data_IF_670873659916
#
_entry.id   IF_670873659916
#
_cell.length_a   1.000
_cell.length_b   1.000
_cell.length_c   1.000
_cell.angle_alpha   90.00
_cell.angle_beta   90.00
_cell.angle_gamma   90.00
#
_symmetry.space_group_name_H-M   'P 1'
#
loop_
_entity.id
_entity.type
_entity.pdbx_description
1 polymer ?
#
# COMPACT_ATOMS: atom_id res chain seq x y z
N UNK A 1 59.26 -44.92 -66.43
CA UNK A 1 58.99 -46.11 -66.22
C UNK A 1 58.16 -46.94 -65.25
N UNK A 2 57.31 -47.83 -66.05
CA UNK A 2 56.72 -48.61 -65.08
C UNK A 2 56.00 -48.53 -63.94
N UNK A 3 54.74 -48.62 -63.91
CA UNK A 3 53.56 -49.55 -63.38
C UNK A 3 53.60 -49.69 -61.56
N UNK A 4 52.40 -50.11 -61.10
CA UNK A 4 50.89 -50.68 -61.12
C UNK A 4 50.40 -50.79 -59.78
N UNK A 5 48.94 -50.14 -59.81
CA UNK A 5 48.04 -50.76 -58.66
C UNK A 5 48.88 -51.30 -57.21
N UNK A 6 47.36 -50.96 -56.06
CA UNK A 6 46.75 -52.04 -55.84
C UNK A 6 45.54 -51.02 -55.07
N UNK A 7 44.15 -51.53 -55.51
CA UNK A 7 42.88 -51.32 -54.34
C UNK A 7 42.99 -52.42 -52.86
N UNK A 8 41.99 -51.76 -52.32
CA UNK A 8 41.79 -52.87 -51.15
C UNK A 8 40.33 -51.93 -50.99
N UNK A 9 39.11 -52.52 -50.25
CA UNK A 9 37.72 -52.23 -50.28
C UNK A 9 37.68 -52.52 -48.65
N UNK A 10 37.44 -51.16 -47.80
CA UNK A 10 36.91 -51.52 -46.41
C UNK A 10 35.39 -51.78 -46.23
N UNK A 11 34.97 -52.67 -45.79
CA UNK A 11 33.70 -53.30 -45.50
C UNK A 11 33.22 -52.21 -44.36
N UNK A 12 32.13 -51.48 -44.42
CA UNK A 12 31.78 -50.96 -43.26
C UNK A 12 30.28 -51.28 -42.75
N UNK A 13 30.57 -52.35 -41.46
CA UNK A 13 29.74 -52.80 -40.68
C UNK A 13 28.97 -51.52 -40.44
N UNK A 14 27.40 -51.80 -40.36
CA UNK A 14 26.43 -51.08 -39.79
C UNK A 14 26.45 -51.29 -38.69
N UNK A 15 26.37 -51.07 -37.75
CA UNK A 15 25.84 -51.44 -36.09
C UNK A 15 24.62 -50.44 -35.98
N UNK A 16 23.44 -51.31 -35.93
CA UNK A 16 22.24 -50.59 -35.35
C UNK A 16 21.67 -50.80 -33.88
N UNK A 17 22.75 -49.53 -32.82
CA UNK A 17 22.52 -49.01 -31.97
C UNK A 17 21.13 -48.96 -31.79
N UNK A 18 20.44 -49.77 -30.49
CA UNK A 18 18.86 -49.90 -30.53
C UNK A 18 19.19 -48.80 -28.84
N UNK A 19 19.07 -47.50 -28.91
CA UNK A 19 19.21 -46.76 -28.17
C UNK A 19 18.04 -46.50 -27.42
N UNK A 20 18.29 -47.23 -26.05
CA UNK A 20 16.71 -47.26 -24.95
C UNK A 20 16.49 -45.80 -24.78
N UNK A 21 14.98 -45.57 -25.07
CA UNK A 21 14.70 -43.92 -25.04
C UNK A 21 14.45 -43.97 -23.56
N UNK A 22 15.83 -43.39 -22.54
CA UNK A 22 15.69 -43.08 -21.62
C UNK A 22 14.76 -41.64 -21.43
N UNK A 23 13.35 -41.89 -21.03
CA UNK A 23 12.25 -40.74 -21.15
C UNK A 23 12.98 -39.93 -19.94
N UNK A 24 13.40 -38.66 -20.60
CA UNK A 24 13.45 -37.59 -19.75
C UNK A 24 11.87 -37.28 -19.06
N UNK A 25 11.98 -37.03 -17.59
CA UNK A 25 11.49 -36.84 -16.55
C UNK A 25 11.51 -35.09 -16.88
N UNK A 26 10.06 -34.41 -17.21
CA UNK A 26 10.29 -33.29 -17.00
C UNK A 26 10.81 -32.45 -15.67
N UNK A 27 11.33 -31.69 -15.91
CA UNK A 27 11.54 -31.02 -14.57
C UNK A 27 10.56 -30.42 -13.70
N UNK A 28 10.25 -31.41 -12.72
CA UNK A 28 9.10 -30.56 -11.84
C UNK A 28 9.43 -29.40 -11.31
N UNK A 29 8.66 -28.30 -12.04
CA UNK A 29 9.20 -26.72 -11.41
C UNK A 29 9.11 -26.64 -9.80
N UNK A 30 10.06 -26.28 -9.22
CA UNK A 30 9.95 -26.26 -8.08
C UNK A 30 8.81 -24.90 -7.59
N UNK A 31 8.08 -25.17 -6.59
CA UNK A 31 6.63 -23.66 -6.92
C UNK A 31 7.88 -22.55 -6.31
N UNK A 32 7.09 -21.38 -6.98
CA UNK A 32 8.02 -20.36 -6.59
C UNK A 32 7.47 -19.98 -5.01
N UNK A 33 8.46 -19.43 -4.53
CA UNK A 33 7.81 -18.87 -2.91
C UNK A 33 6.85 -17.74 -3.41
N UNK A 34 5.51 -17.90 -2.47
CA UNK A 34 4.21 -16.53 -2.55
C UNK A 34 5.13 -15.25 -2.68
N UNK A 35 4.75 -14.18 -3.44
CA UNK A 35 5.55 -12.79 -3.40
C UNK A 35 4.97 -12.30 -1.73
N UNK A 36 6.00 -11.11 -1.46
CA UNK A 36 5.59 -10.53 -0.52
C UNK A 36 4.44 -9.85 -0.16
N UNK A 37 3.63 -9.52 0.80
CA UNK A 37 2.62 -9.04 1.01
C UNK A 37 2.54 -7.67 1.66
N UNK A 38 1.60 -6.43 1.56
CA UNK A 38 1.53 -5.55 2.29
C UNK A 38 0.43 -5.06 2.59
N UNK A 39 -0.58 -5.06 3.76
CA UNK A 39 -1.28 -4.89 4.26
C UNK A 39 -1.68 -3.86 4.68
N UNK A 40 -3.04 -2.83 4.75
CA UNK A 40 -3.39 -2.32 5.74
C UNK A 40 -4.12 -2.85 7.32
N UNK A 41 -3.32 -2.15 8.57
CA UNK A 41 -3.18 -2.58 10.11
C UNK A 41 -4.55 -1.79 10.26
N UNK A 42 -5.88 -1.62 9.89
CA UNK A 42 -6.94 -0.98 10.63
C UNK A 42 -7.85 -1.53 11.53
N UNK A 43 -9.07 -1.07 11.80
CA UNK A 43 -10.16 -0.77 12.80
C UNK A 43 -9.33 -0.92 14.39
N UNK A 44 -8.33 -0.10 14.35
CA UNK A 44 -7.77 -0.39 15.88
C UNK A 44 -6.77 -1.34 15.73
N UNK A 45 -6.17 -2.26 14.53
CA UNK A 45 -5.19 -2.89 14.76
C UNK A 45 -6.09 -4.29 15.37
N UNK A 46 -7.58 -4.80 14.93
CA UNK A 46 -7.87 -5.87 15.02
C UNK A 46 -7.88 -6.38 13.63
N UNK A 47 -7.88 -5.91 12.80
CA UNK A 47 -7.86 -6.35 11.02
C UNK A 47 -6.88 -6.37 10.18
N UNK A 48 -6.67 -7.02 9.44
CA UNK A 48 -5.79 -7.02 8.02
C UNK A 48 -6.43 -6.57 7.04
N UNK A 49 -5.86 -6.20 5.83
CA UNK A 49 -6.67 -6.01 4.71
C UNK A 49 -5.55 -6.11 3.61
N UNK A 50 -5.61 -6.28 2.45
CA UNK A 50 -4.40 -6.72 1.90
C UNK A 50 -4.55 -5.29 0.88
N UNK A 51 -3.21 -4.48 0.60
CA UNK A 51 -3.05 -3.70 -0.23
C UNK A 51 -2.42 -3.87 -2.01
N UNK A 52 -1.44 -4.61 -1.72
CA UNK A 52 -0.45 -5.00 -2.59
C UNK A 52 0.25 -6.61 -2.60
N UNK A 53 0.67 -7.02 -3.50
CA UNK A 53 1.60 -7.57 -3.57
C UNK A 53 2.77 -7.16 -4.29
N UNK A 54 4.30 -7.56 -3.63
CA UNK A 54 5.38 -7.13 -4.08
C UNK A 54 6.51 -8.39 -4.90
N UNK A 55 7.00 -7.61 -5.84
CA UNK A 55 7.60 -8.61 -6.59
C UNK A 55 8.68 -7.50 -7.31
N UNK A 56 9.71 -7.98 -7.11
CA UNK A 56 11.20 -7.18 -7.24
C UNK A 56 10.93 -5.60 -7.61
N UNK A 57 10.34 -5.01 -6.34
CA UNK A 57 9.89 -4.06 -6.37
C UNK A 57 9.05 -3.18 -6.95
N UNK A 58 8.54 -3.90 -7.39
CA UNK A 58 7.17 -3.93 -7.89
C UNK A 58 5.73 -4.26 -7.92
N UNK A 59 4.78 -3.31 -7.42
CA UNK A 59 3.50 -3.11 -6.76
C UNK A 59 2.52 -3.73 -7.80
N UNK A 60 1.46 -4.84 -6.97
CA UNK A 60 0.06 -5.53 -8.13
C UNK A 60 -0.55 -5.74 -7.39
N UNK A 61 -1.78 -6.31 -7.87
CA UNK A 61 -2.93 -6.48 -6.96
C UNK A 61 -3.14 -7.49 -6.09
N UNK A 62 -3.77 -7.72 -5.21
CA UNK A 62 -3.61 -8.82 -4.12
C UNK A 62 -5.41 -9.18 -4.37
N UNK A 63 -5.62 -9.97 -3.83
CA UNK A 63 -7.47 -10.12 -3.95
C UNK A 63 -8.06 -9.19 -3.49
N UNK A 64 -9.14 -9.51 -3.76
CA UNK A 64 -10.46 -8.03 -3.57
C UNK A 64 -11.37 -8.60 -3.11
N UNK A 65 -12.29 -7.95 -1.69
CA UNK A 65 -13.89 -8.59 -1.37
C UNK A 65 -15.19 -9.40 -1.86
N UNK A 66 -14.78 -8.79 -3.67
CA UNK A 66 -15.55 -9.00 -4.87
C UNK A 66 -15.23 -10.29 -5.81
N UNK A 67 -13.93 -10.82 -5.26
CA UNK A 67 -13.42 -12.03 -6.10
C UNK A 67 -14.09 -13.23 -5.79
N UNK A 68 -13.83 -14.48 -6.47
CA UNK A 68 -14.81 -15.93 -5.98
C UNK A 68 -13.95 -16.26 -5.36
N UNK A 69 -14.74 -16.69 -4.61
CA UNK A 69 -13.88 -17.96 -3.34
C UNK A 69 -13.06 -18.88 -3.59
N UNK A 70 -12.42 -19.13 -4.50
CA UNK A 70 -11.56 -20.21 -5.19
C UNK A 70 -10.18 -18.81 -4.72
N UNK A 71 -10.32 -18.26 -5.47
CA UNK A 71 -9.06 -17.00 -5.13
C UNK A 71 -8.82 -16.57 -3.59
N UNK A 72 -10.49 -16.27 -2.87
CA UNK A 72 -9.89 -15.84 -1.64
C UNK A 72 -9.72 -16.85 -0.85
N UNK A 73 -9.75 -18.12 -0.90
CA UNK A 73 -9.44 -19.18 -0.26
C UNK A 73 -8.22 -19.29 -0.82
N UNK A 74 -7.16 -19.45 -2.03
CA UNK A 74 -5.86 -19.52 -2.29
C UNK A 74 -5.17 -18.44 -1.63
N UNK A 75 -5.58 -17.08 -1.67
CA UNK A 75 -5.05 -16.59 -0.97
C UNK A 75 -4.74 -16.20 0.61
N UNK A 76 -5.85 -16.98 0.96
CA UNK A 76 -5.98 -17.24 2.85
C UNK A 76 -4.77 -18.39 3.02
N UNK A 77 -4.95 -19.51 2.60
CA UNK A 77 -4.01 -20.38 2.32
C UNK A 77 -2.66 -20.23 2.42
N UNK A 78 -2.20 -18.84 1.62
CA UNK A 78 -0.92 -18.28 1.35
C UNK A 78 -0.28 -17.47 2.22
N UNK A 79 -1.45 -16.36 2.96
CA UNK A 79 -0.90 -15.05 3.42
C UNK A 79 -1.81 -15.48 5.08
N UNK A 80 -3.04 -16.15 4.89
CA UNK A 80 -3.86 -15.74 6.51
C UNK A 80 -3.89 -17.05 7.00
N UNK A 81 -2.90 -17.98 7.28
CA UNK A 81 -3.09 -19.08 8.17
C UNK A 81 -2.65 -18.95 9.30
N UNK A 82 -3.79 -19.44 10.31
CA UNK A 82 -3.52 -18.72 12.01
C UNK A 82 -1.86 -18.79 12.10
N UNK A 83 -1.86 -18.22 12.91
CA UNK A 83 -0.66 -17.90 13.67
C UNK A 83 0.65 -17.26 12.41
N UNK A 84 0.50 -17.42 11.25
CA UNK A 84 1.48 -16.55 10.57
C UNK A 84 1.58 -14.84 11.62
N UNK A 85 2.60 -14.60 10.69
CA UNK A 85 3.86 -12.98 11.72
C UNK A 85 3.74 -12.27 10.38
N UNK A 86 3.88 -10.83 10.45
CA UNK A 86 4.04 -9.97 9.86
C UNK A 86 5.13 -8.99 9.96
N UNK A 87 5.42 -8.14 9.89
CA UNK A 87 6.12 -7.26 10.62
C UNK A 87 5.43 -6.15 10.84
N UNK A 88 5.33 -5.68 11.98
CA UNK A 88 4.65 -4.05 11.78
C UNK A 88 5.04 -3.23 11.51
N UNK A 89 4.55 -1.97 10.39
CA UNK A 89 5.06 -1.01 10.10
C UNK A 89 4.71 -0.04 10.79
N UNK A 90 5.52 0.96 11.89
CA UNK A 90 5.11 2.32 12.50
C UNK A 90 5.96 3.12 11.91
N UNK A 91 5.90 4.31 10.96
CA UNK A 91 6.44 5.37 10.48
C UNK A 91 7.72 4.89 9.89
N UNK A 92 7.77 4.22 8.68
CA UNK A 92 8.70 3.55 8.10
C UNK A 92 9.58 2.44 8.73
N UNK A 93 9.27 2.23 9.94
CA UNK A 93 10.21 1.28 10.35
C UNK A 93 9.44 -0.34 10.95
N UNK A 94 9.87 -0.88 11.50
CA UNK A 94 9.60 -2.45 12.07
C UNK A 94 9.48 -2.04 13.78
N UNK A 95 8.22 -2.06 14.14
CA UNK A 95 7.59 -1.32 15.00
C UNK A 95 6.74 -2.42 16.05
N UNK A 96 7.04 -3.53 15.75
CA UNK A 96 6.36 -4.85 16.16
C UNK A 96 6.03 -6.04 15.46
N UNK A 97 5.15 -6.93 15.71
CA UNK A 97 4.33 -8.13 14.85
C UNK A 97 3.19 -7.91 15.13
N UNK A 98 2.59 -8.24 13.80
CA UNK A 98 1.55 -8.55 13.75
C UNK A 98 1.14 -10.03 12.89
N UNK A 99 0.00 -10.80 13.78
CA UNK A 99 -0.24 -12.28 14.10
C UNK A 99 -1.82 -12.36 13.71
N UNK A 100 -2.26 -13.72 12.57
CA UNK A 100 -3.00 -13.98 12.31
C UNK A 100 -3.53 -14.69 12.97
N UNK A 101 -5.27 -14.26 13.74
CA UNK A 101 -6.09 -14.93 14.46
C UNK A 101 -6.75 -15.57 13.54
N UNK A 102 -7.64 -15.28 12.62
CA UNK A 102 -8.62 -15.68 11.89
C UNK A 102 -8.89 -15.37 10.51
N UNK A 103 -9.53 -15.95 9.39
CA UNK A 103 -9.57 -15.81 8.52
C UNK A 103 -10.80 -16.61 7.67
N UNK A 104 -11.91 -15.90 7.41
CA UNK A 104 -13.26 -16.67 6.59
C UNK A 104 -13.54 -16.03 5.62
N UNK A 105 -12.99 -16.78 4.22
CA UNK A 105 -13.52 -15.96 2.89
C UNK A 105 -14.96 -16.14 2.36
N UNK A 106 -16.25 -16.46 3.26
CA UNK A 106 -17.28 -16.68 3.12
C UNK A 106 -17.82 -15.79 3.96
N UNK A 107 -17.11 -14.97 4.97
CA UNK A 107 -17.82 -13.68 5.49
C UNK A 107 -18.06 -12.65 4.67
N UNK A 108 -19.78 -12.32 4.89
CA UNK A 108 -20.63 -11.32 3.39
C UNK A 108 -19.86 -9.98 3.28
N UNK A 109 -18.80 -9.57 3.75
CA UNK A 109 -18.82 -8.21 4.35
C UNK A 109 -16.97 -7.93 4.59
N UNK A 110 -16.57 -9.24 4.62
CA UNK A 110 -15.00 -9.13 5.05
C UNK A 110 -14.13 -10.42 4.51
N UNK A 111 -14.36 -10.55 2.90
CA UNK A 111 -14.36 -12.31 2.38
C UNK A 111 -12.44 -12.27 2.29
N UNK A 112 -12.10 -10.86 2.30
CA UNK A 112 -10.37 -10.63 1.91
C UNK A 112 -9.52 -10.02 3.32
N UNK A 113 -10.49 -9.63 4.67
CA UNK A 113 -9.75 -9.63 5.42
C UNK A 113 -9.20 -10.62 6.80
N UNK A 114 -8.60 -10.45 7.01
CA UNK A 114 -8.27 -11.54 8.33
C UNK A 114 -8.48 -10.44 9.63
N UNK A 115 -8.79 -11.46 10.46
CA UNK A 115 -8.42 -10.93 12.45
C UNK A 115 -7.49 -11.21 12.67
N UNK A 116 -6.59 -10.25 13.60
CA UNK A 116 -5.07 -10.31 13.63
C UNK A 116 -5.23 -10.02 15.50
N UNK A 117 -3.70 -10.44 15.74
CA UNK A 117 -3.16 -9.80 17.08
C UNK A 117 -2.05 -8.47 16.92
N UNK A 118 -1.96 -7.37 16.91
CA UNK A 118 -0.54 -6.52 17.66
C UNK A 118 0.35 -6.62 18.69
N UNK A 119 1.15 -7.13 18.71
CA UNK A 119 2.42 -6.94 19.34
C UNK A 119 3.52 -5.91 19.18
N UNK A 120 3.16 -4.86 20.68
CA UNK A 120 4.36 -3.50 20.09
C UNK A 120 4.14 -2.86 21.10
N UNK A 121 5.80 -2.64 21.72
CA UNK A 121 5.61 -2.21 22.89
C UNK A 121 5.26 -0.62 22.66
N UNK A 122 5.61 0.12 21.91
CA UNK A 122 5.48 1.83 21.35
C UNK A 122 4.51 1.96 20.19
N UNK A 123 3.74 0.83 19.82
CA UNK A 123 2.59 1.87 18.98
C UNK A 123 1.30 1.49 19.57
N UNK A 124 0.24 2.39 19.47
CA UNK A 124 -1.08 2.15 20.17
C UNK A 124 -1.94 2.51 18.59
N UNK A 125 -2.31 1.64 17.55
CA UNK A 125 -3.39 1.89 17.20
C UNK A 125 -4.59 2.32 17.38
N UNK A 126 -5.44 3.27 16.72
CA UNK A 126 -6.70 3.74 17.62
C UNK A 126 -7.37 4.72 16.93
N UNK A 127 -8.40 4.58 16.33
CA UNK A 127 -8.75 5.51 14.80
C UNK A 127 -8.65 5.86 13.87
N UNK A 128 -7.66 6.68 13.27
CA UNK A 128 -7.27 7.29 12.16
C UNK A 128 -6.00 6.78 12.74
N UNK A 129 -4.90 6.01 13.46
CA UNK A 129 -4.05 5.96 14.27
C UNK A 129 -3.67 4.92 13.33
N UNK A 130 -3.54 4.50 12.01
CA UNK A 130 -3.12 3.04 11.60
C UNK A 130 -1.69 2.17 10.81
N UNK A 131 -1.49 1.70 10.90
CA UNK A 131 -0.12 1.12 10.03
C UNK A 131 0.01 -0.06 9.06
N UNK A 132 1.10 -0.46 8.89
CA UNK A 132 1.57 -1.46 7.86
C UNK A 132 1.53 -2.71 8.37
N UNK A 133 1.55 -3.92 8.04
CA UNK A 133 2.12 -5.06 8.13
C UNK A 133 2.39 -5.56 6.74
N UNK A 134 3.74 -6.12 6.92
CA UNK A 134 4.47 -6.53 5.93
C UNK A 134 5.44 -8.08 5.76
N UNK A 135 5.67 -9.22 5.19
CA UNK A 135 6.57 -10.15 4.99
C UNK A 135 7.70 -10.11 4.21
N UNK A 136 7.50 -8.36 3.48
CA UNK A 136 8.52 -8.00 2.77
C UNK A 136 9.89 -8.09 3.55
N UNK A 137 11.28 -7.96 2.95
CA UNK A 137 12.43 -8.02 3.34
C UNK A 137 12.19 -6.41 3.93
N UNK A 138 13.28 -6.05 5.04
CA UNK A 138 13.92 -4.38 4.93
C UNK A 138 14.73 -4.01 4.31
N UNK A 139 14.26 -3.24 2.99
CA UNK A 139 15.01 -2.54 2.59
C UNK A 139 16.14 -1.64 2.82
N UNK A 140 16.17 -0.66 4.01
CA UNK A 140 17.09 0.00 5.02
C UNK A 140 16.34 -0.20 6.50
N UNK A 141 18.06 -0.09 7.41
CA UNK A 141 17.55 0.50 8.91
C UNK A 141 16.95 1.31 9.07
N UNK A 142 16.00 1.94 7.99
CA UNK A 142 15.00 3.40 8.96
C UNK A 142 15.03 3.54 10.17
N UNK A 143 15.01 4.79 10.80
CA UNK A 143 14.52 4.96 12.15
C UNK A 143 13.56 4.91 11.89
N UNK A 144 12.31 5.03 13.23
CA UNK A 144 10.61 5.29 13.12
C UNK A 144 10.59 6.87 13.13
N UNK A 145 10.05 6.85 12.15
CA UNK A 145 9.66 8.79 11.95
C UNK A 145 7.83 9.07 11.73
N UNK A 146 7.59 9.00 12.60
CA UNK A 146 6.22 9.37 12.50
C UNK A 146 5.79 10.17 13.99
N UNK A 147 5.47 11.90 13.94
CA UNK A 147 4.93 12.14 15.36
C UNK A 147 3.93 13.44 14.63
N UNK A 148 3.31 13.99 15.38
CA UNK A 148 2.17 15.45 15.35
C UNK A 148 3.24 16.11 15.08
N UNK A 149 3.00 16.89 13.81
CA UNK A 149 3.83 18.27 13.44
C UNK A 149 3.63 19.37 14.73
N UNK A 150 4.82 20.02 14.94
CA UNK A 150 5.19 20.96 15.57
C UNK A 150 4.22 21.90 15.18
N UNK A 151 4.22 23.34 15.80
CA UNK A 151 3.15 24.08 16.01
C UNK A 151 3.31 25.52 14.85
N UNK A 152 4.74 25.37 14.27
CA UNK A 152 5.26 26.20 13.54
C UNK A 152 5.20 25.44 11.76
N UNK A 153 5.73 24.18 11.92
CA UNK A 153 5.19 23.21 10.90
C UNK A 153 3.44 23.19 10.56
N UNK A 154 2.28 22.72 11.37
CA UNK A 154 0.96 22.90 11.36
C UNK A 154 0.54 24.54 11.55
N UNK A 155 1.22 25.65 11.51
CA UNK A 155 0.97 26.94 10.91
C UNK A 155 1.15 27.49 9.52
N UNK A 156 2.34 27.03 9.18
CA UNK A 156 2.84 27.12 7.93
C UNK A 156 1.75 26.05 7.07
N UNK A 157 1.57 24.97 6.89
CA UNK A 157 0.61 24.16 6.44
C UNK A 157 -0.76 24.37 6.31
N UNK A 158 -1.38 24.96 7.51
CA UNK A 158 -2.57 25.57 7.60
C UNK A 158 -2.59 26.73 6.67
N UNK A 159 -1.68 27.58 6.34
CA UNK A 159 -1.57 28.61 5.48
C UNK A 159 -1.94 27.98 3.90
N UNK A 160 -1.01 27.24 3.98
CA UNK A 160 -1.20 26.73 2.35
C UNK A 160 -2.82 25.92 2.11
N UNK A 161 -3.04 25.34 3.14
CA UNK A 161 -4.64 25.17 3.33
C UNK A 161 -5.43 25.89 2.84
N UNK A 162 -5.63 26.94 3.50
CA UNK A 162 -6.32 28.18 3.71
C UNK A 162 -6.30 28.60 2.35
N UNK A 163 -4.90 28.84 1.32
CA UNK A 163 -4.66 29.73 -0.20
C UNK A 163 -5.17 28.36 -1.06
N UNK A 164 -5.50 27.33 -0.54
CA UNK A 164 -5.81 26.39 -1.39
C UNK A 164 -7.06 26.32 -1.53
N UNK A 165 -7.53 26.70 -0.35
CA UNK A 165 -9.29 26.67 -0.44
C UNK A 165 -9.99 28.09 -0.88
N UNK A 166 -9.00 29.35 -0.61
CA UNK A 166 -9.25 30.58 -1.16
C UNK A 166 -8.72 30.57 -2.90
N UNK A 167 -8.11 29.62 -3.73
CA UNK A 167 -8.05 29.42 -4.93
C UNK A 167 -9.11 28.65 -5.73
N UNK A 168 -10.07 27.92 -4.85
CA UNK A 168 -11.03 27.54 -5.19
C UNK A 168 -12.48 28.10 -4.59
N UNK A 169 -11.65 29.51 -4.41
CA UNK A 169 -13.00 30.76 -4.27
C UNK A 169 -14.04 30.38 -2.97
N UNK A 170 -13.25 29.47 -1.83
CA UNK A 170 -13.93 29.72 -0.29
C UNK A 170 -12.90 30.18 0.98
N UNK A 171 -13.43 30.89 1.65
CA UNK A 171 -13.18 31.51 2.81
C UNK A 171 -13.16 30.31 4.27
N UNK A 172 -12.51 29.96 4.69
CA UNK A 172 -12.78 28.78 5.74
C UNK A 172 -12.74 29.27 7.40
N UNK A 173 -14.08 29.86 7.65
CA UNK A 173 -14.39 30.32 9.26
C UNK A 173 -13.22 29.61 10.30
N UNK A 174 -13.08 28.03 10.12
CA UNK A 174 -12.67 26.79 10.59
C UNK A 174 -12.31 25.82 9.74
N UNK A 175 -10.53 25.60 10.08
CA UNK A 175 -10.12 24.08 9.51
C UNK A 175 -10.33 22.91 10.27
N UNK A 176 -11.23 22.15 9.59
CA UNK A 176 -11.44 20.96 10.38
C UNK A 176 -10.15 19.86 9.52
N UNK A 177 -9.57 19.16 10.39
CA UNK A 177 -9.10 17.54 9.62
C UNK A 177 -8.82 16.16 9.90
N UNK A 178 -8.97 15.49 9.94
CA UNK A 178 -9.15 14.13 10.09
C UNK A 178 -7.24 13.67 10.46
N UNK A 179 -6.51 13.63 10.06
CA UNK A 179 -4.72 13.88 10.07
C UNK A 179 -4.11 14.87 9.60
N UNK A 180 -2.88 15.16 10.55
CA UNK A 180 -1.83 16.05 9.89
C UNK A 180 -0.72 15.49 10.64
N UNK A 181 -0.07 14.35 10.04
CA UNK A 181 1.43 13.74 10.46
C UNK A 181 2.56 13.88 9.89
N UNK A 182 3.61 14.34 10.35
CA UNK A 182 5.21 14.44 10.03
C UNK A 182 5.57 12.84 10.05
N UNK A 183 6.21 13.21 8.96
CA UNK A 183 6.68 11.77 8.35
C UNK A 183 8.08 11.89 7.56
N UNK A 184 9.07 11.06 7.76
CA UNK A 184 10.23 11.32 6.65
C UNK A 184 10.59 10.30 6.16
N UNK A 185 10.38 10.55 4.57
CA UNK A 185 10.42 9.20 3.47
C UNK A 185 11.73 9.32 3.07
N UNK A 186 12.63 10.12 3.59
CA UNK A 186 14.23 9.89 3.15
C UNK A 186 15.61 9.90 4.06
N UNK A 187 14.57 9.78 4.76
CA UNK A 187 15.85 9.80 6.47
C UNK A 187 16.69 11.18 6.56
N UNK A 188 16.40 12.30 5.87
CA UNK A 188 17.00 13.21 6.28
C UNK A 188 17.32 14.42 7.29
N UNK A 189 15.62 13.71 8.37
CA UNK A 189 15.14 14.57 9.24
C UNK A 189 14.37 15.45 8.91
N UNK A 190 14.26 16.16 7.48
CA UNK A 190 13.62 16.85 7.31
C UNK A 190 11.72 16.44 7.02
N UNK A 191 11.06 16.69 7.97
CA UNK A 191 9.47 15.90 7.97
C UNK A 191 8.90 16.52 6.46
N UNK A 192 8.51 15.49 5.93
CA UNK A 192 6.97 15.46 5.26
C UNK A 192 5.80 15.64 5.80
N UNK A 193 4.54 16.51 5.79
CA UNK A 193 3.67 16.39 6.15
C UNK A 193 2.45 16.20 5.71
N UNK A 194 1.78 14.58 5.78
CA UNK A 194 1.01 14.34 5.08
C UNK A 194 -0.44 14.53 5.81
N UNK A 195 -1.82 15.16 4.95
CA UNK A 195 -3.06 15.76 5.57
C UNK A 195 -3.93 15.85 5.00
N UNK A 196 -5.14 15.23 5.80
CA UNK A 196 -6.44 15.01 5.51
C UNK A 196 -7.46 16.36 5.84
N UNK A 197 -7.92 17.37 5.50
CA UNK A 197 -8.71 18.37 6.07
C UNK A 197 -10.05 18.62 5.12
N UNK A 198 -10.93 19.45 5.69
CA UNK A 198 -12.27 19.67 5.64
C UNK A 198 -12.83 20.98 5.97
N UNK A 199 -13.22 21.50 5.54
CA UNK A 199 -14.53 22.72 5.67
C UNK A 199 -15.76 22.20 5.31
N UNK A 200 -16.57 23.07 6.33
CA UNK A 200 -18.19 23.27 6.09
C UNK A 200 -18.38 24.08 4.69
N UNK A 201 -18.85 24.01 3.60
CA UNK A 201 -19.23 24.90 2.75
C UNK A 201 -20.53 25.59 2.96
N UNK A 202 -21.24 24.96 3.38
CA UNK A 202 -23.01 25.12 3.45
C UNK A 202 -23.36 23.93 4.13
N UNK A 203 -24.71 23.80 4.89
CA UNK A 203 -25.08 22.80 5.40
C UNK A 203 -24.96 21.28 4.79
N UNK A 204 -25.16 21.33 3.46
CA UNK A 204 -25.30 19.81 2.79
C UNK A 204 -23.70 19.59 2.10
N UNK A 205 -22.80 20.40 1.76
CA UNK A 205 -21.43 20.60 1.14
C UNK A 205 -20.56 20.56 2.00
N UNK A 206 -19.53 19.43 2.35
CA UNK A 206 -18.08 19.55 2.58
C UNK A 206 -16.83 20.05 1.34
N UNK A 207 -16.14 20.56 1.47
CA UNK A 207 -14.79 20.77 0.68
C UNK A 207 -13.73 20.06 1.40
N UNK A 208 -13.12 18.67 0.71
CA UNK A 208 -12.47 17.54 1.28
C UNK A 208 -10.59 18.21 0.41
N UNK A 209 -9.70 18.56 1.39
CA UNK A 209 -8.18 18.38 0.81
C UNK A 209 -7.72 17.12 1.13
N UNK A 210 -7.23 16.24 0.54
CA UNK A 210 -5.52 15.79 0.81
C UNK A 210 -4.68 16.09 0.16
N UNK A 211 -3.44 16.13 0.93
CA UNK A 211 -2.09 16.66 0.42
C UNK A 211 -1.17 16.19 0.89
N UNK A 212 0.19 16.23 0.19
CA UNK A 212 1.61 15.44 0.61
C UNK A 212 2.47 16.98 0.53
N UNK A 213 3.13 17.31 2.16
CA UNK A 213 3.02 18.75 1.85
C UNK A 213 4.73 18.09 2.22
N UNK A 214 6.01 18.83 1.33
CA UNK A 214 7.33 18.61 1.18
C UNK A 214 7.89 20.27 1.85
N UNK A 215 9.31 20.49 1.86
CA UNK A 215 9.87 21.28 1.91
C UNK A 215 10.93 21.56 0.97
N UNK A 216 10.49 22.75 -0.06
CA UNK A 216 11.70 23.01 -1.19
C UNK A 216 13.07 23.75 -0.23
N UNK A 217 13.63 23.82 -1.12
CA UNK A 217 15.19 24.41 -1.26
C UNK A 217 15.19 25.95 -0.26
N UNK A 218 13.97 26.74 -0.41
CA UNK A 218 13.82 27.88 0.69
C UNK A 218 13.39 27.25 1.88
N UNK A 219 13.35 25.97 2.54
CA UNK A 219 13.20 25.83 3.82
C UNK A 219 11.56 25.98 4.01
N UNK A 220 10.37 26.57 3.04
CA UNK A 220 9.30 26.66 2.92
C UNK A 220 8.57 25.50 2.50
N UNK A 221 6.97 25.09 3.33
CA UNK A 221 6.30 24.15 2.99
C UNK A 221 5.86 24.34 1.29
N UNK A 222 5.30 23.59 0.46
CA UNK A 222 4.86 23.75 -0.73
C UNK A 222 4.24 22.26 -0.60
N UNK A 223 3.08 21.98 -1.62
CA UNK A 223 2.10 20.94 -1.69
C UNK A 223 3.10 20.53 -2.90
N UNK A 224 4.04 18.98 -2.56
CA UNK A 224 4.43 18.00 -3.89
C UNK A 224 3.02 17.17 -4.75
N UNK A 225 1.80 17.27 -3.52
CA UNK A 225 0.77 16.47 -4.35
C UNK A 225 -0.35 17.38 -3.27
N UNK A 226 -1.73 17.27 -4.21
CA UNK A 226 -3.01 17.67 -3.71
C UNK A 226 -3.98 17.40 -4.25
N UNK A 227 -5.11 16.95 -3.93
CA UNK A 227 -6.56 16.49 -4.23
C UNK A 227 -7.62 17.57 -3.49
N UNK A 228 -7.95 18.04 -4.10
CA UNK A 228 -9.21 18.91 -3.78
C UNK A 228 -10.10 18.62 -4.24
N UNK A 229 -11.67 18.17 -3.85
CA UNK A 229 -12.81 17.39 -4.02
C UNK A 229 -13.87 18.40 -3.09
N UNK A 230 -15.07 18.48 -3.61
CA UNK A 230 -16.41 19.48 -3.52
C UNK A 230 -17.40 17.99 -3.11
N UNK A 231 -17.98 17.92 -2.61
CA UNK A 231 -18.75 16.52 -1.85
C UNK A 231 -20.02 17.26 -1.08
N UNK A 232 -21.48 16.96 -2.41
CA UNK A 232 -22.32 17.49 -1.55
C UNK A 232 -23.42 16.28 -1.48
N UNK A 233 -24.08 16.27 0.17
CA UNK A 233 -25.26 15.27 0.30
C UNK A 233 -25.38 13.96 -0.67
N UNK A 234 -25.89 14.65 -1.94
CA UNK A 234 -26.04 14.28 -3.18
C UNK A 234 -25.25 12.59 -2.68
N UNK A 235 -24.13 13.30 -3.60
CA UNK A 235 -22.70 12.16 -3.07
C UNK A 235 -22.07 11.50 -2.37
N UNK A 236 -23.44 11.77 -1.35
CA UNK A 236 -22.80 10.25 -0.27
C UNK A 236 -23.77 9.09 -0.18
N UNK A 237 -23.56 8.38 -0.14
CA UNK A 237 -24.25 7.00 -0.47
C UNK A 237 -25.12 6.84 0.82
N UNK A 238 -25.11 6.98 1.76
CA UNK A 238 -26.01 7.03 3.17
C UNK A 238 -27.23 8.31 2.87
N UNK A 239 -26.55 9.12 2.00
CA UNK A 239 -27.65 10.43 2.04
C UNK A 239 -26.92 11.17 3.59
N UNK A 240 -26.13 11.00 4.01
CA UNK A 240 -25.42 11.95 5.61
C UNK A 240 -24.70 12.53 5.25
N UNK A 241 -24.50 13.71 4.93
CA UNK A 241 -23.35 14.71 5.13
C UNK A 241 -22.68 14.94 5.96
N UNK A 242 -22.88 14.25 7.08
CA UNK A 242 -22.34 13.86 8.20
C UNK A 242 -21.28 12.98 8.58
N UNK A 243 -21.19 11.95 7.72
CA UNK A 243 -19.97 10.93 7.39
C UNK A 243 -19.36 11.69 7.20
N UNK A 244 -19.19 12.81 6.18
CA UNK A 244 -18.00 13.31 5.93
C UNK A 244 -17.04 13.95 7.48
N UNK A 245 -17.95 14.19 7.91
CA UNK A 245 -16.81 14.88 9.14
C UNK A 245 -16.74 13.93 10.12
N UNK A 246 -17.42 12.57 9.88
CA UNK A 246 -16.65 11.20 10.75
C UNK A 246 -15.09 10.74 10.12
N UNK A 247 -14.86 11.47 8.77
CA UNK A 247 -13.91 10.37 8.05
C UNK A 247 -14.16 9.42 7.00
N UNK A 248 -15.29 9.17 6.51
CA UNK A 248 -15.87 8.78 4.99
C UNK A 248 -15.86 9.66 3.95
N UNK A 249 -14.92 9.01 2.98
CA UNK A 249 -14.71 9.59 1.64
C UNK A 249 -12.93 10.22 2.10
N UNK A 250 -12.59 10.65 3.43
CA UNK A 250 -11.31 11.20 3.47
C UNK A 250 -9.73 10.18 2.85
N UNK A 251 -9.00 11.11 1.98
CA UNK A 251 -7.99 10.08 2.16
C UNK A 251 -6.84 10.34 3.36
N UNK A 252 -6.58 9.30 3.89
CA UNK A 252 -5.61 9.54 5.14
C UNK A 252 -4.61 8.68 5.26
N UNK A 253 -3.23 8.83 6.32
CA UNK A 253 -1.78 8.18 6.00
C UNK A 253 -2.31 6.98 7.11
N UNK A 254 -1.46 6.06 5.79
CA UNK A 254 -1.88 5.01 6.74
C UNK A 254 -0.15 4.41 7.16
N UNK A 255 0.68 4.84 6.53
CA UNK A 255 2.02 4.40 6.67
C UNK A 255 2.85 5.02 5.52
N UNK A 256 4.21 4.89 5.58
CA UNK A 256 5.12 5.01 4.68
C UNK A 256 5.87 3.70 4.56
N UNK A 257 6.88 3.16 3.84
CA UNK A 257 7.72 1.79 3.08
C UNK A 257 7.93 2.14 2.38
N UNK A 258 9.54 2.13 2.44
CA UNK A 258 10.34 1.54 0.80
C UNK A 258 10.27 0.32 0.36
N UNK A 259 10.15 0.49 -0.83
CA UNK A 259 9.16 -1.24 -1.21
C UNK A 259 10.61 -1.52 -2.28
N UNK A 260 10.88 -0.42 -2.96
CA UNK A 260 12.00 -1.41 -4.09
C UNK A 260 13.18 -0.84 -3.49
N UNK A 261 13.40 -0.21 -2.36
CA UNK A 261 14.92 0.12 -1.96
C UNK A 261 15.92 1.33 -2.48
N UNK A 262 14.98 2.07 -2.88
CA UNK A 262 16.22 3.15 -3.32
C UNK A 262 16.54 4.19 -2.36
N UNK A 263 15.85 3.86 -1.02
CA UNK A 263 16.23 4.89 0.00
C UNK A 263 15.28 5.80 0.05
N UNK A 264 14.08 6.18 -0.58
CA UNK A 264 13.11 6.90 -0.14
C UNK A 264 11.87 5.88 -0.53
N UNK A 265 11.35 6.13 0.47
CA UNK A 265 9.43 5.03 1.15
C UNK A 265 8.44 6.20 0.17
N UNK A 266 7.81 5.02 -0.36
CA UNK A 266 6.20 5.39 -0.59
C UNK A 266 5.42 5.93 0.24
N UNK A 267 4.31 6.41 -0.03
CA UNK A 267 3.41 6.59 1.02
C UNK A 267 2.62 5.86 0.86
N UNK A 268 1.94 5.58 2.07
CA UNK A 268 0.20 4.74 2.16
C UNK A 268 -0.37 5.18 2.30
N UNK A 269 -1.50 5.47 1.80
CA UNK A 269 -3.10 6.42 2.32
C UNK A 269 -4.58 4.95 2.60
N UNK A 270 -5.32 5.04 3.12
CA UNK A 270 -6.62 4.77 2.79
C UNK A 270 -7.35 5.42 2.38
N UNK A 271 -8.61 5.48 2.28
CA UNK A 271 -9.91 5.71 1.81
C UNK A 271 -10.94 5.22 2.65
N UNK A 272 -11.43 5.24 3.88
CA UNK A 272 -12.92 4.77 3.82
C UNK A 272 -14.10 4.91 2.71
N UNK A 273 -14.61 4.11 2.39
CA UNK A 273 -15.84 4.47 1.66
C UNK A 273 -16.92 3.06 2.08
N UNK A 274 -18.36 3.86 2.22
CA UNK A 274 -19.50 2.67 2.39
C UNK A 274 -19.24 1.35 1.94
N UNK A 275 -18.98 0.93 0.86
CA UNK A 275 -19.05 -0.44 0.13
C UNK A 275 -17.62 -0.67 0.18
N UNK A 276 -16.68 -0.43 0.68
CA UNK A 276 -15.33 -1.16 0.90
C UNK A 276 -14.27 0.55 1.05
N UNK A 277 -12.56 -0.02 0.48
CA UNK A 277 -11.98 1.07 0.92
C UNK A 277 -11.32 1.31 -0.45
N UNK A 278 -10.81 2.54 -0.69
CA UNK A 278 -9.32 2.57 -1.74
C UNK A 278 -8.08 2.69 -1.45
N UNK A 279 -7.11 2.47 -1.49
CA UNK A 279 -5.62 2.39 -1.42
C UNK A 279 -4.90 3.36 -2.04
N UNK A 280 -4.22 4.11 -2.05
CA UNK A 280 -2.98 4.71 -2.93
C UNK A 280 -2.04 4.53 -2.46
N UNK A 281 -1.00 4.61 -3.33
CA UNK A 281 0.73 4.75 -2.79
C UNK A 281 1.32 5.67 -4.26
N UNK A 282 1.96 6.48 -2.89
CA UNK A 282 2.15 7.81 -3.63
C UNK A 282 4.05 7.11 -3.45
N UNK A 283 5.00 7.96 -4.81
CA UNK A 283 6.53 7.85 -4.86
C UNK A 283 6.56 9.45 -5.05
N UNK A 284 7.73 9.79 -4.81
CA UNK A 284 7.89 11.23 -4.81
C UNK A 284 8.95 11.15 -6.84
N UNK A 285 8.78 12.23 -7.11
CA UNK A 285 9.67 12.61 -8.49
C UNK A 285 10.40 14.32 -8.65
N UNK A 286 11.66 13.84 -8.25
CA UNK A 286 11.81 15.46 -7.93
C UNK A 286 11.04 16.27 -6.88
N UNK A 287 10.69 17.37 -6.84
CA UNK A 287 9.62 17.82 -6.20
C UNK A 287 8.52 17.91 -6.05
N UNK A 288 7.91 16.57 -6.70
CA UNK A 288 6.34 16.39 -6.81
C UNK A 288 6.21 15.15 -6.04
N UNK A 289 4.94 14.78 -5.73
CA UNK A 289 4.63 13.15 -5.48
C UNK A 289 3.63 12.86 -6.31
N UNK A 290 4.13 11.71 -6.93
CA UNK A 290 2.84 11.06 -7.98
C UNK A 290 2.16 9.55 -7.75
N UNK A 291 1.19 9.33 -8.07
CA UNK A 291 0.30 8.48 -7.88
C UNK A 291 0.60 7.04 -8.46
N UNK A 292 1.28 6.16 -7.83
CA UNK A 292 2.32 5.20 -8.21
C UNK A 292 0.83 3.74 -8.55
N UNK A 293 0.62 3.50 -7.66
CA UNK A 293 -0.51 2.76 -7.40
C UNK A 293 -1.73 2.90 -7.02
N UNK A 294 -2.83 2.19 -7.42
CA UNK A 294 -4.21 2.17 -6.23
C UNK A 294 -4.90 0.70 -6.44
N UNK A 295 -5.70 0.95 -5.04
CA UNK A 295 -6.62 -0.35 -5.82
C UNK A 295 -7.62 0.28 -4.80
N UNK A 296 -9.16 -0.60 -5.32
CA UNK A 296 -9.95 -0.55 -4.95
C UNK A 296 -10.50 -2.09 -4.26
N UNK A 297 -10.73 -2.12 -2.56
CA UNK A 297 -11.29 -3.37 -2.37
C UNK A 297 -12.39 -3.02 -1.99
N UNK A 298 -13.69 -3.84 -2.48
CA UNK A 298 -15.27 -3.93 -2.65
C UNK A 298 -15.65 -4.46 -1.52
N UNK A 299 -16.34 -4.21 -0.22
CA UNK A 299 -17.05 -4.84 1.01
C UNK A 299 -18.23 -4.23 1.10
N UNK A 300 -19.21 -5.51 0.97
CA UNK A 300 -21.17 -4.83 1.12
C UNK A 300 -20.76 -3.67 2.18
N UNK A 301 -22.13 -2.93 2.04
CA UNK A 301 -22.19 -1.50 2.40
C UNK A 301 -22.62 -1.90 4.28
N UNK A 302 -21.66 -1.10 5.48
CA UNK A 302 -21.80 -1.32 6.78
C UNK A 302 -23.10 -0.30 6.99
#
# INVERSE_FOLDING_TARGET
MKRISLLLPAMAVVLCVFGAAYGQKKPVKKPQPPKSAIFAVINDGKTVSPIALISNGKLSEPVNGGDDLAKLTAFGKSYYKPKTTYRLIFGGADAGTVRIASFDPKAECSKDTANITVASANVKLNGFVMALATNAAAASKSVAFRRRPTSAEKSEVEGLVRAEYEKNKLTPKALHYQNLTAIDTNGDGVAELVGSYWIEVDKETRALLFFIAEKGKTGKYAFGYSDYRRVGQDGVMSGDIKDLDKGVYHELLLDYLDVDGDGKAEIFTYTQSFEGAGFDVYHSVGTKWTKLYSFSDYRCAF
#
